data_IF_614431806406
#
_entry.id   IF_614431806406
#
_cell.length_a   1.000
_cell.length_b   1.000
_cell.length_c   1.000
_cell.angle_alpha   90.00
_cell.angle_beta   90.00
_cell.angle_gamma   90.00
#
_symmetry.space_group_name_H-M   'P 1'
#
loop_
_entity.id
_entity.type
_entity.pdbx_description
1 polymer ?
#
# COMPACT_ATOMS: atom_id res chain seq x y z
N UNK A 1 13.79 6.83 -4.41
CA UNK A 1 14.68 7.96 -3.65
C UNK A 1 14.57 7.69 -2.18
N UNK A 2 15.67 7.33 -1.91
CA UNK A 2 16.03 6.63 -0.23
C UNK A 2 15.73 8.69 0.35
N UNK A 3 15.35 8.07 1.53
CA UNK A 3 14.83 9.20 3.06
C UNK A 3 15.66 9.58 3.89
N UNK A 4 15.50 10.17 4.44
CA UNK A 4 16.79 10.23 5.87
C UNK A 4 15.62 9.50 6.61
N UNK A 5 17.09 8.55 7.35
CA UNK A 5 16.04 7.53 8.63
C UNK A 5 15.57 8.78 9.49
N UNK A 6 16.64 9.96 10.11
CA UNK A 6 15.92 10.47 10.94
C UNK A 6 14.66 11.16 10.55
N UNK A 7 14.40 10.96 9.55
CA UNK A 7 12.63 12.00 9.63
C UNK A 7 11.65 10.88 9.94
N UNK A 8 11.94 9.37 9.38
CA UNK A 8 10.66 8.69 9.32
C UNK A 8 10.85 7.24 10.10
N UNK A 9 11.90 7.76 10.82
CA UNK A 9 12.24 6.48 11.62
C UNK A 9 13.35 5.45 11.44
N UNK A 10 13.17 4.47 12.10
CA UNK A 10 14.47 3.31 11.52
C UNK A 10 14.13 2.66 10.46
N UNK A 11 14.93 1.85 9.40
CA UNK A 11 14.98 1.23 8.50
C UNK A 11 14.79 1.88 7.30
N UNK A 12 14.67 0.87 5.99
CA UNK A 12 15.07 1.54 5.12
C UNK A 12 13.66 1.73 4.01
N UNK A 13 13.62 2.93 3.48
CA UNK A 13 12.74 3.96 2.88
C UNK A 13 12.77 4.41 1.78
N UNK A 14 11.72 4.14 0.66
CA UNK A 14 11.37 4.58 -0.74
C UNK A 14 10.28 5.35 -0.78
N UNK A 15 9.88 6.32 -1.73
CA UNK A 15 8.95 7.00 -2.70
C UNK A 15 8.39 6.41 -3.32
N UNK A 16 7.43 6.07 -3.44
CA UNK A 16 6.29 5.71 -4.31
C UNK A 16 5.19 7.10 -4.90
N UNK A 17 5.38 7.32 -6.45
CA UNK A 17 3.95 7.65 -7.13
C UNK A 17 3.14 7.29 -7.30
N UNK A 18 1.78 7.71 -6.23
CA UNK A 18 0.62 7.10 -6.72
C UNK A 18 0.19 7.55 -8.01
N UNK A 19 -0.55 6.58 -8.32
CA UNK A 19 -1.42 6.21 -9.78
C UNK A 19 -2.99 6.04 -10.01
N UNK A 20 -3.50 6.64 -10.28
CA UNK A 20 -4.53 6.26 -10.76
C UNK A 20 -5.90 6.99 -8.86
N UNK A 21 -6.46 6.06 -9.00
CA UNK A 21 -8.14 6.65 -7.94
C UNK A 21 -7.92 5.79 -6.95
N UNK A 22 -7.72 4.56 -7.06
CA UNK A 22 -8.04 3.35 -6.06
C UNK A 22 -8.39 3.55 -4.66
N UNK A 23 -7.46 4.35 -4.55
CA UNK A 23 -6.92 5.12 -2.88
C UNK A 23 -7.79 6.36 -2.68
N UNK A 24 -8.50 6.68 -2.99
CA UNK A 24 -8.64 8.44 -2.85
C UNK A 24 -9.51 8.30 -1.90
N UNK A 25 -10.61 7.53 -0.59
CA UNK A 25 -11.29 7.62 0.54
C UNK A 25 -9.86 7.40 1.49
N UNK A 26 -8.30 7.37 1.22
CA UNK A 26 -7.63 7.50 1.98
C UNK A 26 -6.91 8.19 1.95
N UNK A 27 -7.47 9.48 1.51
CA UNK A 27 -6.65 10.97 1.09
C UNK A 27 -5.30 10.43 0.22
N UNK A 28 -5.49 9.62 -0.32
CA UNK A 28 -4.08 9.17 -1.45
C UNK A 28 -4.62 9.42 -3.08
N UNK A 29 -4.22 10.58 -3.65
CA UNK A 29 -4.86 11.06 -4.68
C UNK A 29 -3.62 10.65 -5.90
N UNK A 30 -4.10 10.36 -7.28
CA UNK A 30 -3.35 10.43 -8.42
C UNK A 30 -1.90 11.19 -8.49
N UNK A 31 -0.47 10.90 -8.43
CA UNK A 31 0.39 11.78 -8.66
C UNK A 31 0.76 12.20 -7.05
N UNK A 32 0.56 11.79 -5.81
CA UNK A 32 1.02 12.18 -4.21
C UNK A 32 1.95 11.00 -4.47
N UNK A 33 2.90 11.50 -3.69
CA UNK A 33 4.47 10.99 -3.06
C UNK A 33 4.00 9.81 -1.88
N UNK A 34 4.14 8.73 -1.95
CA UNK A 34 3.76 7.72 -0.67
C UNK A 34 5.00 7.09 -0.22
N UNK A 35 5.53 7.49 0.70
CA UNK A 35 6.70 7.22 1.91
C UNK A 35 6.37 6.09 1.92
N UNK A 36 7.11 4.82 1.46
CA UNK A 36 7.50 3.17 1.81
C UNK A 36 8.46 2.98 2.92
N UNK A 37 8.23 2.39 4.03
CA UNK A 37 8.88 1.59 5.23
C UNK A 37 8.84 0.11 4.15
N UNK A 38 10.21 -0.11 4.13
CA UNK A 38 10.28 -1.55 3.28
C UNK A 38 10.62 -2.76 4.33
N UNK A 39 9.48 -3.83 4.15
CA UNK A 39 9.15 -5.13 5.29
C UNK A 39 8.05 -5.46 4.06
N UNK A 40 8.93 -6.75 4.69
CA UNK A 40 7.77 -8.43 3.80
C UNK A 40 6.47 -8.62 5.02
N UNK A 41 6.37 -8.10 5.90
CA UNK A 41 5.22 -8.14 6.74
C UNK A 41 4.36 -6.94 7.24
N UNK A 42 3.26 -6.94 7.30
CA UNK A 42 2.32 -5.46 7.54
C UNK A 42 1.66 -6.05 8.98
N UNK A 43 0.35 -5.42 9.14
CA UNK A 43 -1.08 -5.74 10.11
C UNK A 43 -2.20 -5.39 9.52
N UNK A 44 -2.87 -6.29 9.48
CA UNK A 44 -4.68 -5.57 8.85
C UNK A 44 -4.86 -4.14 9.33
N UNK A 45 -5.78 -3.35 8.15
CA UNK A 45 -5.72 -2.17 8.21
C UNK A 45 -4.39 -1.34 7.63
N UNK A 46 -3.14 -1.89 7.54
CA UNK A 46 -2.00 -0.96 7.48
C UNK A 46 -2.11 -1.29 5.46
N UNK A 47 -1.73 0.36 4.88
CA UNK A 47 -1.67 0.22 2.91
C UNK A 47 -0.19 -0.10 2.77
N UNK A 48 -0.30 -0.85 2.06
CA UNK A 48 0.74 -1.86 1.98
C UNK A 48 0.74 -1.61 0.15
N UNK A 49 2.27 -1.78 -0.15
CA UNK A 49 2.33 -2.13 -1.64
C UNK A 49 2.59 -3.60 -1.64
N UNK A 50 1.59 -4.62 -2.30
CA UNK A 50 1.66 -5.58 -2.43
C UNK A 50 2.32 -6.57 -4.30
N UNK A 51 3.24 -6.90 -4.17
CA UNK A 51 3.19 -7.57 -5.54
C UNK A 51 2.22 -8.76 -5.71
N UNK A 52 1.26 -8.70 -6.50
CA UNK A 52 0.57 -9.89 -6.93
C UNK A 52 1.07 -10.76 -8.09
N UNK A 53 0.39 -11.90 -8.23
CA UNK A 53 1.11 -13.33 -8.81
C UNK A 53 1.45 -12.64 -10.75
N UNK A 54 0.90 -12.02 -10.77
CA UNK A 54 1.10 -11.26 -12.36
C UNK A 54 2.35 -10.27 -12.58
N UNK A 55 3.14 -10.36 -11.24
CA UNK A 55 3.99 -9.72 -11.27
C UNK A 55 3.88 -7.98 -10.90
N UNK A 56 2.81 -7.35 -10.59
CA UNK A 56 2.42 -5.80 -10.81
C UNK A 56 2.61 -5.76 -9.71
N UNK A 57 3.02 -4.39 -9.29
CA UNK A 57 2.67 -4.07 -7.19
C UNK A 57 1.78 -2.90 -7.67
N UNK A 58 1.16 -3.05 -6.35
CA UNK A 58 -0.26 -2.55 -6.39
C UNK A 58 -0.35 -1.85 -4.57
N UNK A 59 -0.62 -0.63 -4.62
CA UNK A 59 -1.14 0.08 -3.55
C UNK A 59 -2.50 0.06 -2.60
N UNK A 60 -2.68 -0.68 -1.78
CA UNK A 60 -4.18 -0.96 -1.29
C UNK A 60 -3.69 -1.22 0.38
N UNK A 61 -4.99 -1.52 0.84
CA UNK A 61 -5.33 -1.89 2.14
C UNK A 61 -5.21 -3.32 2.54
N UNK A 62 -4.53 -3.83 3.23
CA UNK A 62 -4.24 -5.37 3.65
C UNK A 62 -5.45 -5.18 4.59
N UNK A 63 -6.65 -6.26 4.41
CA UNK A 63 -7.58 -6.71 5.13
C UNK A 63 -7.42 -8.17 5.45
N UNK A 64 -8.50 -8.35 6.20
CA UNK A 64 -8.94 -10.16 6.60
C UNK A 64 -10.17 -10.27 6.38
N UNK A 65 -10.70 -11.63 5.33
CA UNK A 65 -11.90 -11.94 5.75
C UNK A 65 -11.84 -13.21 6.24
N UNK A 66 -13.11 -12.66 7.57
CA UNK A 66 -12.98 -14.43 8.29
C UNK A 66 -13.71 -15.80 7.93
N UNK A 67 -14.80 -15.13 6.50
CA UNK A 67 -15.50 -16.48 6.20
C UNK A 67 -15.24 -17.44 5.14
N UNK A 68 -13.95 -16.17 4.49
CA UNK A 68 -13.11 -16.47 3.68
C UNK A 68 -12.25 -17.16 3.89
N UNK A 69 -11.76 -16.82 4.92
CA UNK A 69 -10.72 -17.53 5.52
C UNK A 69 -9.45 -16.86 5.03
N UNK A 70 -9.12 -15.51 4.37
CA UNK A 70 -8.29 -15.43 3.43
C UNK A 70 -7.87 -13.43 3.56
N UNK A 71 -6.65 -13.16 3.33
CA UNK A 71 -6.61 -12.10 3.18
C UNK A 71 -6.89 -11.38 2.21
N UNK A 72 -7.22 -10.26 1.63
CA UNK A 72 -7.34 -9.46 0.94
C UNK A 72 -7.08 -8.24 0.68
N UNK A 73 -6.88 -7.28 -0.39
CA UNK A 73 -5.94 -6.24 -1.16
C UNK A 73 -7.53 -5.30 -1.05
N UNK A 74 -7.77 -4.65 -0.07
CA UNK A 74 -9.09 -3.40 -0.31
C UNK A 74 -8.74 -2.32 -0.79
N UNK A 75 -8.94 -1.77 -1.80
CA UNK A 75 -9.06 -0.36 -2.66
C UNK A 75 -10.25 0.33 -1.68
N UNK A 76 -9.43 1.79 -1.54
CA UNK A 76 -10.08 3.24 -0.31
C UNK A 76 -11.34 3.67 -1.90
N UNK A 77 -11.85 2.87 -2.78
CA UNK A 77 -12.43 3.84 -3.59
C UNK A 77 -13.51 2.46 -4.16
N UNK A 78 -14.89 2.95 -3.95
CA UNK A 78 -15.90 1.80 -3.96
C UNK A 78 -16.12 1.99 -5.64
N UNK A 79 -15.52 2.27 -6.37
CA UNK A 79 -15.27 1.86 -7.98
C UNK A 79 -14.57 1.17 -8.34
N UNK A 80 -13.68 0.48 -7.58
CA UNK A 80 -13.04 -0.63 -7.53
C UNK A 80 -13.46 -2.09 -6.61
N UNK A 81 -13.06 -3.12 -7.09
CA UNK A 81 -13.53 -4.41 -6.14
C UNK A 81 -12.30 -4.66 -5.96
N UNK A 82 -12.68 -5.70 -4.18
CA UNK A 82 -11.59 -6.08 -3.35
C UNK A 82 -10.82 -7.29 -4.29
N UNK A 83 -9.56 -7.00 -3.95
CA UNK A 83 -8.24 -8.41 -4.45
C UNK A 83 -8.43 -8.91 -3.75
N UNK A 84 -8.89 -10.29 -4.37
CA UNK A 84 -8.79 -11.65 -3.74
C UNK A 84 -8.36 -13.20 -4.29
N UNK A 85 -7.07 -12.55 -4.15
CA UNK A 85 -5.52 -13.38 -4.25
C UNK A 85 -5.32 -14.69 -3.60
N UNK A 86 -4.48 -15.67 -3.81
CA UNK A 86 -3.97 -16.71 -3.29
C UNK A 86 -2.82 -16.50 -2.48
N UNK A 87 -1.84 -15.63 -3.35
CA UNK A 87 -0.56 -15.64 -3.05
C UNK A 87 -0.47 -13.85 -3.43
N UNK A 88 0.07 -13.20 -2.49
CA UNK A 88 0.70 -11.63 -2.83
C UNK A 88 1.88 -11.73 -1.76
N UNK A 89 2.80 -10.67 -2.17
CA UNK A 89 3.80 -10.61 -1.24
C UNK A 89 4.10 -8.71 -0.94
N UNK A 90 4.01 -8.74 0.21
CA UNK A 90 4.16 -7.32 1.21
C UNK A 90 5.60 -6.94 -0.01
N UNK A 91 5.99 -5.96 0.11
CA UNK A 91 7.02 -5.48 -0.49
C UNK A 91 7.17 -4.42 0.72
N UNK A 92 6.34 -3.68 1.11
CA UNK A 92 6.37 -2.44 2.16
C UNK A 92 4.59 -1.89 2.35
N UNK A 93 5.20 -0.63 3.76
CA UNK A 93 3.95 -0.45 4.10
C UNK A 93 4.14 0.53 4.17
N UNK A 94 2.96 1.93 4.04
CA UNK A 94 2.90 3.25 3.98
C UNK A 94 2.86 3.43 4.59
N UNK A 95 4.21 4.90 5.35
CA UNK A 95 3.98 5.31 6.49
C UNK A 95 3.54 6.61 6.06
N UNK A 96 3.49 7.77 5.34
CA UNK A 96 3.30 8.86 4.95
C UNK A 96 2.53 9.33 3.60
N UNK A 97 1.98 10.62 3.68
CA UNK A 97 1.66 10.63 1.99
C UNK A 97 2.20 11.93 2.06
N UNK A 98 2.86 12.60 1.16
CA UNK A 98 3.34 14.14 0.80
C UNK A 98 2.68 14.38 -0.67
N UNK A 99 1.76 15.07 -0.14
CA UNK A 99 0.79 16.40 -1.22
C UNK A 99 1.68 17.05 -1.86
N UNK A 100 1.01 17.98 -3.14
CA UNK A 100 2.01 19.13 -3.77
C UNK A 100 0.99 20.46 -3.46
N UNK A 101 1.80 21.33 -2.54
CA UNK A 101 1.10 22.44 -2.15
C UNK A 101 0.26 23.34 -3.71
#
# INVERSE_FOLDING_TARGET
>A
MPLSVSVFGTGSFYVLRASGDSMINADIDNGDLIVIKEQKTANIGDIVVAMTDDGKNTLKRLEYDKEAQSYYLHPENPAYEDIYIKEFRVQGVASHVIKAL
#
